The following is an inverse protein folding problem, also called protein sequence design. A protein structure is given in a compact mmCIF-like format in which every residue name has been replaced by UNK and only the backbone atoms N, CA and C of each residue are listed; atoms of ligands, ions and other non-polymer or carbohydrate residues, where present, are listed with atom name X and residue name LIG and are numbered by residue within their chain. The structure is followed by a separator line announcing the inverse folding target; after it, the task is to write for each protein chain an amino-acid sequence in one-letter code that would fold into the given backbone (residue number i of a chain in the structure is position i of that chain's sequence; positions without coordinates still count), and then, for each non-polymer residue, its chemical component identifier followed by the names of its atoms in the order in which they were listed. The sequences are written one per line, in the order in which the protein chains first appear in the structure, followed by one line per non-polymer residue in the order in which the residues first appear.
data_IF_307746669945
#
_entry.id   IF_307746669945
#
_cell.length_a   1.000
_cell.length_b   1.000
_cell.length_c   1.000
_cell.angle_alpha   90.00
_cell.angle_beta   90.00
_cell.angle_gamma   90.00
#
_symmetry.space_group_name_H-M   'P 1'
#
loop_
_entity.id
_entity.type
_entity.pdbx_description
1 polymer ?
#
# COMPACT_ATOMS: atom_id res chain seq x y z
N UNK A 1 167.60 41.79 70.79
CA UNK A 1 165.44 41.14 71.34
C UNK A 1 165.38 41.30 69.46
N UNK A 2 165.35 40.49 69.12
CA UNK A 2 164.72 38.89 69.17
C UNK A 2 163.45 39.30 69.66
N UNK A 3 163.06 39.62 68.91
CA UNK A 3 162.03 38.29 68.12
C UNK A 3 161.41 37.18 68.73
N UNK A 4 160.31 36.84 68.68
CA UNK A 4 159.40 35.33 68.68
C UNK A 4 158.05 35.34 68.57
N UNK A 5 157.83 35.58 67.42
CA UNK A 5 156.86 34.46 66.48
C UNK A 5 155.14 35.17 66.48
N UNK A 6 154.97 35.55 64.91
CA UNK A 6 153.49 35.54 64.38
C UNK A 6 153.27 35.58 63.20
N UNK A 7 154.19 35.83 62.09
CA UNK A 7 154.42 35.48 60.30
C UNK A 7 154.21 34.28 59.68
N UNK A 8 153.23 33.99 59.62
CA UNK A 8 153.52 32.62 58.39
C UNK A 8 152.96 32.47 57.19
N UNK A 9 153.80 31.51 56.45
CA UNK A 9 153.74 31.98 55.07
C UNK A 9 152.34 30.99 54.44
N UNK A 10 151.69 31.69 54.07
CA UNK A 10 150.66 31.37 53.01
C UNK A 10 151.11 31.80 51.44
N UNK A 11 150.29 30.55 50.58
CA UNK A 11 150.22 30.78 49.26
C UNK A 11 149.61 32.18 48.66
N UNK A 12 149.06 33.08 48.97
CA UNK A 12 148.92 34.67 49.38
C UNK A 12 149.17 35.86 50.05
N UNK A 13 150.13 35.68 51.00
CA UNK A 13 150.47 36.94 51.68
C UNK A 13 150.89 36.40 53.47
N UNK A 14 151.27 37.39 53.65
CA UNK A 14 151.42 37.30 55.52
C UNK A 14 150.42 37.77 55.86
N UNK A 15 149.00 37.43 56.19
CA UNK A 15 147.87 37.29 57.07
C UNK A 15 148.55 37.80 58.50
N UNK A 16 148.16 38.75 58.91
CA UNK A 16 148.34 39.13 60.47
C UNK A 16 147.07 38.25 61.10
N UNK A 17 147.14 37.53 62.40
CA UNK A 17 146.17 37.37 62.98
C UNK A 17 145.42 38.67 63.44
N UNK A 18 144.38 38.90 62.60
CA UNK A 18 142.74 40.00 63.57
C UNK A 18 142.91 41.15 63.11
N UNK A 19 143.38 41.44 61.07
CA UNK A 19 142.85 42.96 60.63
C UNK A 19 142.95 42.78 58.87
N UNK A 20 142.38 43.90 58.61
CA UNK A 20 141.22 44.07 57.51
C UNK A 20 142.29 44.18 55.58
N UNK A 21 141.56 44.38 54.97
CA UNK A 21 141.92 44.11 53.30
C UNK A 21 142.43 45.65 52.58
N UNK A 22 142.20 46.86 53.42
CA UNK A 22 142.12 48.20 52.52
C UNK A 22 142.64 49.07 53.49
N UNK A 23 142.96 49.01 54.55
CA UNK A 23 143.52 49.62 55.30
C UNK A 23 144.49 48.75 54.72
N UNK A 24 145.68 48.96 54.59
CA UNK A 24 147.23 48.17 54.00
C UNK A 24 147.96 48.06 55.38
N UNK A 25 148.19 46.77 55.65
CA UNK A 25 149.37 46.75 56.96
C UNK A 25 150.80 47.18 56.26
N UNK A 26 151.68 47.83 57.08
CA UNK A 26 152.87 48.42 56.94
C UNK A 26 153.89 47.44 57.49
N UNK A 27 154.70 46.59 56.72
CA UNK A 27 156.07 45.75 57.43
C UNK A 27 156.10 46.20 58.36
N UNK A 28 156.28 47.83 59.08
CA UNK A 28 156.35 47.89 60.55
C UNK A 28 155.70 47.36 61.81
N UNK A 29 154.60 47.11 61.02
CA UNK A 29 153.22 46.50 62.37
C UNK A 29 152.00 47.13 62.24
N UNK A 30 152.10 48.56 61.51
CA UNK A 30 150.88 49.73 61.49
C UNK A 30 150.73 49.37 60.71
N UNK A 31 149.44 50.44 60.18
CA UNK A 31 148.84 50.16 58.88
C UNK A 31 148.87 51.62 57.83
N UNK A 32 148.83 51.81 56.78
CA UNK A 32 148.83 52.96 55.86
C UNK A 32 147.79 52.87 54.80
N UNK A 33 146.98 54.14 54.26
CA UNK A 33 145.85 54.88 53.59
C UNK A 33 146.23 54.22 52.18
N UNK A 34 144.79 54.13 51.37
CA UNK A 34 144.76 54.40 50.11
C UNK A 34 145.01 55.14 48.95
N UNK A 35 146.49 56.03 49.42
CA UNK A 35 146.49 57.08 48.54
C UNK A 35 147.82 56.40 47.29
N UNK A 36 147.50 55.09 47.46
CA UNK A 36 147.94 54.04 46.05
C UNK A 36 146.09 53.90 45.22
N UNK A 37 145.70 54.42 45.51
CA UNK A 37 144.29 54.55 44.83
C UNK A 37 144.47 55.39 44.31
N UNK A 38 144.30 55.77 42.86
CA UNK A 38 143.43 56.55 42.27
C UNK A 38 143.68 57.78 42.37
N UNK A 39 144.91 58.64 41.59
CA UNK A 39 146.01 58.45 41.13
C UNK A 39 146.58 59.71 40.53
N UNK A 40 147.59 60.19 40.85
CA UNK A 40 148.22 61.32 40.27
C UNK A 40 148.89 61.30 39.19
N UNK A 41 147.84 60.65 37.76
CA UNK A 41 148.69 60.10 36.72
C UNK A 41 147.85 60.00 35.24
N UNK A 42 146.62 60.35 35.58
CA UNK A 42 145.63 60.27 34.13
C UNK A 42 144.38 61.01 34.91
N UNK A 43 143.89 62.27 35.40
CA UNK A 43 142.86 62.79 34.73
C UNK A 43 142.74 64.63 35.37
N UNK A 44 142.85 65.34 34.21
CA UNK A 44 142.88 66.90 33.91
C UNK A 44 141.69 67.05 33.60
N UNK A 45 140.70 67.84 34.73
CA UNK A 45 139.48 68.48 34.27
C UNK A 45 139.49 70.02 33.94
N UNK A 46 140.04 70.17 32.87
CA UNK A 46 139.58 71.48 32.06
C UNK A 46 138.19 71.27 31.63
N UNK A 47 137.54 69.71 32.11
CA UNK A 47 136.41 69.34 31.81
C UNK A 47 135.65 69.44 33.38
N UNK A 48 135.74 70.34 33.80
CA UNK A 48 134.37 70.22 34.54
C UNK A 48 134.01 72.24 34.63
N UNK A 49 134.96 73.09 34.38
CA UNK A 49 133.80 74.16 33.89
C UNK A 49 134.09 74.32 32.83
N UNK A 50 132.51 74.20 32.63
CA UNK A 50 132.00 74.35 31.14
C UNK A 50 133.05 76.00 30.09
N UNK A 51 134.05 75.89 29.93
CA UNK A 51 134.60 76.82 28.78
C UNK A 51 133.92 76.15 27.74
N UNK A 52 132.71 77.01 27.05
CA UNK A 52 133.18 77.95 26.33
C UNK A 52 131.54 78.62 25.85
N UNK A 53 131.00 79.24 27.24
CA UNK A 53 129.99 80.16 26.71
C UNK A 53 130.10 81.21 28.09
N UNK A 54 130.23 82.57 27.51
CA UNK A 54 129.53 83.42 27.75
C UNK A 54 128.47 84.53 26.80
N UNK A 55 127.36 84.58 27.61
CA UNK A 55 126.56 85.06 26.43
C UNK A 55 126.54 86.67 26.35
N UNK A 56 127.08 87.57 25.29
CA UNK A 56 126.54 88.87 25.52
C UNK A 56 125.20 89.13 25.01
N UNK A 57 124.06 90.23 25.85
CA UNK A 57 123.61 90.34 24.66
C UNK A 57 122.52 91.34 25.37
N UNK A 58 122.63 92.68 24.90
CA UNK A 58 122.28 94.01 25.18
C UNK A 58 123.74 94.62 25.43
N UNK A 59 124.95 94.63 24.82
CA UNK A 59 126.27 94.75 25.54
C UNK A 59 126.51 94.22 27.27
N UNK A 60 126.03 93.38 28.00
CA UNK A 60 126.35 92.85 28.72
C UNK A 60 126.77 91.22 28.89
N UNK A 61 128.06 91.39 29.39
CA UNK A 61 128.37 89.45 29.63
C UNK A 61 127.96 88.82 30.34
N UNK A 62 127.27 87.45 30.19
CA UNK A 62 126.75 87.08 31.25
C UNK A 62 127.65 85.50 31.26
N UNK A 63 127.77 85.18 32.07
CA UNK A 63 128.52 83.59 32.41
C UNK A 63 127.52 82.62 32.29
N UNK A 64 127.99 81.49 31.47
CA UNK A 64 126.41 80.21 31.42
C UNK A 64 126.83 79.50 31.91
N UNK A 65 127.91 79.52 33.20
CA UNK A 65 128.36 77.78 34.10
C UNK A 65 126.90 77.87 34.85
N UNK A 66 125.63 78.90 35.01
CA UNK A 66 124.86 78.53 35.48
C UNK A 66 123.36 78.47 34.89
N UNK A 67 122.19 77.93 35.12
CA UNK A 67 121.04 77.72 34.41
C UNK A 67 120.16 78.41 34.82
N UNK A 68 119.87 80.12 33.92
CA UNK A 68 119.47 81.22 33.84
C UNK A 68 118.82 81.32 32.31
N UNK A 69 116.97 81.40 32.40
CA UNK A 69 116.22 81.33 31.29
C UNK A 69 115.98 83.42 31.30
N UNK A 70 115.99 83.75 29.99
CA UNK A 70 115.96 84.73 29.30
C UNK A 70 114.76 85.31 28.73
N UNK A 71 113.76 85.96 28.46
CA UNK A 71 113.12 86.38 27.66
C UNK A 71 113.11 87.97 27.20
N UNK A 72 113.10 88.03 25.74
CA UNK A 72 112.90 89.63 24.96
C UNK A 72 111.98 89.98 24.67
N UNK A 73 110.95 90.64 24.20
CA UNK A 73 109.70 91.08 24.12
C UNK A 73 110.08 91.35 22.11
N UNK A 74 109.09 90.43 22.11
CA UNK A 74 109.40 89.95 20.65
C UNK A 74 107.78 90.47 19.66
N UNK A 75 107.99 91.92 18.85
CA UNK A 75 106.75 92.24 18.33
C UNK A 75 106.96 91.52 16.84
N UNK A 76 106.82 91.00 16.71
CA UNK A 76 106.69 90.12 15.47
C UNK A 76 105.15 89.64 14.99
N UNK A 77 104.62 90.33 14.49
CA UNK A 77 103.25 90.05 13.90
C UNK A 77 103.51 89.49 12.52
N UNK A 78 103.52 87.86 12.09
CA UNK A 78 103.62 87.33 11.41
C UNK A 78 102.26 87.04 10.74
N UNK A 79 102.17 87.67 9.70
CA UNK A 79 101.08 86.85 8.41
C UNK A 79 101.43 86.61 7.80
N UNK A 80 101.22 85.31 7.45
CA UNK A 80 101.87 84.21 6.22
C UNK A 80 100.36 84.41 5.91
N UNK A 81 100.25 85.13 4.60
CA UNK A 81 99.45 84.14 3.43
C UNK A 81 99.42 83.18 2.46
N UNK A 82 99.68 81.55 2.52
CA UNK A 82 99.65 80.48 2.20
C UNK A 82 101.21 80.55 1.42
N UNK A 83 101.44 79.53 0.91
CA UNK A 83 102.76 79.15 -0.06
C UNK A 83 103.73 79.77 -0.25
N UNK A 84 103.16 80.88 -0.76
CA UNK A 84 104.21 82.02 -1.97
C UNK A 84 103.66 83.42 -1.58
N UNK A 85 104.45 84.26 -1.02
CA UNK A 85 105.03 85.48 -0.79
C UNK A 85 106.38 86.04 0.30
N UNK A 86 106.44 87.29 -0.59
CA UNK A 86 107.92 88.13 0.42
C UNK A 86 107.39 88.56 1.18
N UNK A 87 108.32 89.12 2.42
CA UNK A 87 107.98 89.54 3.39
C UNK A 87 107.60 90.96 3.25
N UNK A 88 106.77 91.78 3.48
CA UNK A 88 106.44 92.94 3.29
C UNK A 88 106.23 93.91 4.66
N UNK A 89 106.99 94.51 5.01
CA UNK A 89 106.78 95.53 6.15
C UNK A 89 105.84 96.61 6.07
N UNK A 90 105.16 97.00 6.78
CA UNK A 90 103.98 97.89 6.50
C UNK A 90 102.66 97.59 6.95
N UNK A 91 101.75 98.88 6.75
CA UNK A 91 100.28 98.32 7.25
C UNK A 91 100.24 97.13 5.66
N UNK A 92 98.93 96.55 6.29
CA UNK A 92 98.28 95.57 5.28
C UNK A 92 96.81 95.59 4.75
N UNK A 93 96.66 95.88 3.51
CA UNK A 93 94.93 96.41 3.76
C UNK A 93 94.19 95.27 3.34
N UNK A 94 93.07 94.18 3.72
CA UNK A 94 92.09 93.69 3.14
C UNK A 94 90.61 93.93 2.35
N UNK A 95 90.34 93.89 1.30
CA UNK A 95 89.55 94.42 0.42
C UNK A 95 88.50 93.52 0.37
N UNK A 96 87.01 93.71 0.84
CA UNK A 96 86.14 92.47 0.48
C UNK A 96 85.32 92.92 -0.82
N UNK A 97 84.36 91.99 -1.62
CA UNK A 97 83.49 92.03 -2.80
C UNK A 97 82.30 92.58 -1.74
N UNK A 98 81.41 93.09 -2.77
CA UNK A 98 79.80 93.11 -2.09
C UNK A 98 79.10 92.32 -1.79
N UNK A 99 79.19 90.58 -1.96
CA UNK A 99 78.70 89.78 -1.17
C UNK A 99 79.27 89.27 0.23
N UNK A 100 80.49 89.88 0.56
CA UNK A 100 81.15 89.06 1.75
C UNK A 100 81.49 91.18 2.70
N UNK A 101 81.46 90.70 4.03
CA UNK A 101 82.14 91.88 4.65
C UNK A 101 83.06 90.70 5.78
N UNK A 102 83.62 91.67 5.91
CA UNK A 102 85.52 91.90 6.61
C UNK A 102 85.38 92.48 7.67
N UNK A 103 85.12 91.83 8.92
CA UNK A 103 85.56 92.70 10.59
C UNK A 103 86.04 92.25 11.15
N UNK A 104 87.02 93.07 11.70
CA UNK A 104 87.73 93.20 12.89
C UNK A 104 87.23 93.05 14.36
N UNK A 105 87.38 92.01 15.49
CA UNK A 105 87.22 92.53 17.11
C UNK A 105 88.57 91.75 17.70
N UNK A 106 89.10 92.88 18.30
CA UNK A 106 90.71 92.22 19.08
C UNK A 106 91.28 92.09 18.08
N UNK A 107 92.09 90.28 18.33
CA UNK A 107 92.72 89.96 17.20
C UNK A 107 92.22 89.08 16.32
N UNK A 108 90.78 89.09 16.11
CA UNK A 108 90.57 88.10 15.17
C UNK A 108 89.63 88.87 14.09
N UNK A 109 90.07 88.67 12.47
CA UNK A 109 89.16 89.39 11.53
C UNK A 109 88.48 87.76 10.96
N UNK A 110 87.16 88.22 11.00
CA UNK A 110 85.96 87.50 10.56
C UNK A 110 85.43 87.83 8.94
N UNK A 111 85.57 86.75 8.17
CA UNK A 111 84.71 87.44 6.65
C UNK A 111 83.49 86.34 6.55
N UNK A 112 82.56 86.92 6.54
CA UNK A 112 80.99 86.42 6.32
C UNK A 112 80.31 86.76 4.91
N UNK A 113 79.84 85.75 4.32
CA UNK A 113 78.92 85.47 3.07
C UNK A 113 77.25 85.13 3.08
N UNK A 114 76.53 86.21 2.23
CA UNK A 114 75.13 85.80 1.98
C UNK A 114 74.52 84.59 0.81
N UNK A 115 75.60 84.24 -0.02
CA UNK A 115 74.64 83.76 -1.14
C UNK A 115 76.16 82.70 -1.89
N UNK A 116 75.74 81.55 -1.27
CA UNK A 116 76.17 80.59 -2.20
C UNK A 116 75.34 79.35 -2.91
N UNK A 117 75.02 78.88 -4.36
CA UNK A 117 74.51 78.58 -4.80
C UNK A 117 74.80 76.81 -4.31
N UNK A 118 73.99 75.75 -4.34
CA UNK A 118 74.28 74.31 -4.03
C UNK A 118 73.72 73.75 -5.17
N UNK A 119 74.36 72.70 -6.21
CA UNK A 119 73.34 71.79 -6.98
C UNK A 119 74.04 69.96 -6.44
N UNK A 120 72.68 69.44 -6.15
CA UNK A 120 72.38 68.33 -6.02
C UNK A 120 72.07 67.56 -7.13
N UNK A 121 72.81 66.01 -7.74
CA UNK A 121 72.35 65.06 -8.36
C UNK A 121 70.70 64.95 -8.38
N UNK A 122 70.62 63.06 -8.36
CA UNK A 122 69.35 62.18 -8.16
C UNK A 122 68.84 62.46 -6.45
N UNK A 123 68.80 63.17 -5.84
CA UNK A 123 68.25 63.26 -4.44
C UNK A 123 69.13 64.30 -3.80
N UNK A 124 67.71 65.34 -3.15
CA UNK A 124 68.42 66.17 -2.39
C UNK A 124 67.39 66.38 -1.18
N UNK A 125 68.21 65.98 0.62
CA UNK A 125 67.46 65.51 1.09
C UNK A 125 68.03 66.56 2.54
N UNK A 126 67.22 67.66 2.74
CA UNK A 126 68.02 69.05 3.78
C UNK A 126 66.80 68.72 4.94
N UNK A 127 67.49 68.62 6.09
CA UNK A 127 66.69 69.66 7.28
C UNK A 127 67.21 70.55 7.44
N UNK A 128 65.44 71.55 7.39
CA UNK A 128 66.14 72.85 8.57
C UNK A 128 65.54 73.89 7.13
N UNK A 129 65.12 73.90 5.58
CA UNK A 129 64.59 74.60 5.01
C UNK A 129 63.74 74.14 3.75
N UNK A 130 62.59 74.54 3.81
CA UNK A 130 61.11 73.31 3.02
C UNK A 130 61.90 74.14 1.55
N UNK A 131 61.89 72.96 0.77
CA UNK A 131 61.30 72.79 -0.68
C UNK A 131 60.10 71.79 -0.59
N UNK A 132 58.48 72.69 -1.52
CA UNK A 132 57.61 71.44 -1.69
C UNK A 132 56.79 71.23 -2.64
N UNK A 133 57.18 69.79 -3.27
CA UNK A 133 56.81 69.68 -4.49
C UNK A 133 55.53 69.27 -4.68
N UNK A 134 54.55 70.24 -5.82
CA UNK A 134 53.11 69.87 -5.26
C UNK A 134 52.50 68.00 -5.44
N UNK A 135 51.94 67.66 -4.62
CA UNK A 135 51.05 66.57 -4.98
C UNK A 135 49.48 66.49 -5.54
N UNK A 136 49.43 65.84 -6.82
CA UNK A 136 47.82 66.04 -7.05
C UNK A 136 47.32 64.65 -7.87
N UNK A 137 45.83 64.26 -7.85
CA UNK A 137 45.81 63.40 -7.33
C UNK A 137 44.04 63.42 -8.87
N UNK A 138 44.71 61.92 -9.69
CA UNK A 138 43.80 62.17 -10.70
C UNK A 138 42.78 60.86 -11.00
N UNK A 139 41.32 61.02 -10.78
CA UNK A 139 40.39 60.07 -11.38
C UNK A 139 39.86 60.35 -9.76
N UNK A 140 38.98 59.69 -9.55
CA UNK A 140 37.56 59.26 -8.55
C UNK A 140 37.53 57.92 -8.14
N UNK A 141 38.90 56.99 -8.01
CA UNK A 141 38.79 55.83 -7.65
C UNK A 141 39.67 56.00 -6.35
N UNK A 142 39.22 54.62 -5.29
CA UNK A 142 39.48 54.14 -3.80
C UNK A 142 40.65 53.39 -4.01
N UNK A 143 41.56 53.00 -4.94
CA UNK A 143 42.77 52.06 -5.28
C UNK A 143 43.78 53.27 -6.07
N UNK A 144 44.94 52.83 -5.72
CA UNK A 144 46.01 53.75 -6.60
C UNK A 144 45.99 52.86 -7.95
N UNK A 145 46.00 53.10 -9.56
CA UNK A 145 46.23 52.33 -10.30
C UNK A 145 47.93 52.94 -11.04
N UNK A 146 48.36 54.39 -10.66
CA UNK A 146 49.99 54.29 -11.00
C UNK A 146 50.51 55.73 -10.40
N UNK A 147 51.22 56.32 -10.44
CA UNK A 147 52.05 57.25 -9.68
C UNK A 147 52.91 57.89 -10.94
N UNK A 148 53.40 58.98 -11.52
CA UNK A 148 54.15 59.92 -12.03
C UNK A 148 54.85 60.93 -12.06
N UNK A 149 56.00 60.97 -11.97
CA UNK A 149 56.44 62.34 -11.66
C UNK A 149 56.89 63.31 -12.90
N UNK A 150 56.32 64.25 -13.16
CA UNK A 150 56.59 65.07 -13.76
C UNK A 150 57.06 66.87 -12.99
N UNK A 151 57.52 67.71 -14.38
CA UNK A 151 58.82 69.13 -13.51
C UNK A 151 57.39 69.95 -13.03
N UNK A 152 56.26 69.47 -12.74
CA UNK A 152 55.70 70.37 -12.30
C UNK A 152 54.90 69.54 -10.80
N UNK A 153 55.41 68.59 -10.67
CA UNK A 153 55.28 67.36 -9.12
C UNK A 153 54.70 66.36 -9.08
N UNK A 154 54.10 65.54 -8.47
CA UNK A 154 53.66 64.17 -8.70
C UNK A 154 52.18 64.13 -8.67
N UNK A 155 52.05 62.85 -9.96
CA UNK A 155 50.43 62.80 -9.88
C UNK A 155 50.42 60.90 -9.55
N UNK A 156 49.55 61.22 -8.61
CA UNK A 156 48.58 59.91 -8.26
C UNK A 156 47.60 59.54 -9.33
N UNK A 157 47.13 58.45 -9.93
CA UNK A 157 45.91 58.32 -10.88
C UNK A 157 45.24 57.28 -9.95
N UNK A 158 43.94 57.41 -10.04
CA UNK A 158 42.71 56.49 -9.36
C UNK A 158 41.81 55.83 -9.94
N UNK A 159 41.64 54.75 -9.24
CA UNK A 159 40.73 53.26 -10.18
C UNK A 159 39.57 52.65 -8.76
N UNK A 160 38.92 52.09 -9.75
CA UNK A 160 37.56 51.38 -8.64
C UNK A 160 37.98 49.88 -8.71
N UNK A 161 37.54 49.24 -7.65
CA UNK A 161 37.41 47.69 -7.77
C UNK A 161 35.84 47.70 -8.12
N UNK A 162 35.95 46.06 -8.88
CA UNK A 162 34.56 45.88 -9.48
C UNK A 162 33.55 45.66 -8.08
N UNK A 163 32.31 45.64 -9.08
CA UNK A 163 31.34 45.84 -7.76
C UNK A 163 30.50 44.46 -8.02
N UNK A 164 29.64 44.45 -7.14
CA UNK A 164 29.12 42.99 -6.87
C UNK A 164 27.82 43.21 -8.21
N UNK A 165 27.36 44.33 -8.65
CA UNK A 165 27.24 44.27 -9.75
C UNK A 165 27.45 43.97 -10.96
N UNK A 166 28.78 43.92 -11.21
CA UNK A 166 29.81 43.44 -12.23
C UNK A 166 30.22 42.01 -12.26
N UNK A 167 29.72 41.32 -10.89
CA UNK A 167 30.07 40.17 -10.41
C UNK A 167 28.73 39.48 -11.15
N UNK A 168 27.42 39.76 -11.04
CA UNK A 168 26.17 39.10 -11.43
C UNK A 168 26.08 38.29 -12.83
N UNK A 169 26.93 38.50 -14.05
CA UNK A 169 26.83 38.00 -14.85
C UNK A 169 27.64 36.98 -15.05
N UNK A 170 28.83 36.24 -14.62
CA UNK A 170 29.69 35.78 -14.39
C UNK A 170 29.09 34.09 -13.35
N UNK A 171 29.20 33.23 -13.81
CA UNK A 171 28.74 32.42 -12.57
C UNK A 171 30.45 31.40 -12.15
N UNK A 172 30.18 31.91 -11.52
CA UNK A 172 32.31 31.45 -10.50
C UNK A 172 32.64 29.79 -10.55
N UNK A 173 33.57 29.61 -11.45
CA UNK A 173 34.65 28.67 -11.09
C UNK A 173 33.61 27.22 -10.25
N UNK A 174 34.27 27.55 -8.79
CA UNK A 174 33.50 26.47 -8.07
C UNK A 174 32.32 26.37 -8.02
N UNK A 175 31.60 26.45 -9.21
CA UNK A 175 30.31 26.34 -9.28
C UNK A 175 29.83 25.19 -10.62
N UNK A 176 30.53 25.20 -11.22
CA UNK A 176 31.04 24.93 -12.47
C UNK A 176 31.15 23.15 -12.19
N UNK A 177 30.23 22.48 -12.95
CA UNK A 177 30.09 20.86 -12.82
C UNK A 177 30.56 20.05 -11.40
N UNK A 178 29.79 20.88 -10.17
CA UNK A 178 29.98 20.29 -8.90
C UNK A 178 28.36 19.88 -8.81
N UNK A 179 28.69 18.94 -7.39
CA UNK A 179 26.71 19.29 -6.36
C UNK A 179 26.04 20.38 -6.48
N UNK A 180 24.86 20.47 -6.33
CA UNK A 180 23.77 21.76 -5.93
C UNK A 180 24.95 22.88 -7.15
N UNK A 181 25.46 22.78 -7.98
CA UNK A 181 26.13 23.89 -8.90
C UNK A 181 25.59 23.89 -10.16
N UNK A 182 26.37 24.74 -11.18
CA UNK A 182 25.30 24.72 -13.02
C UNK A 182 26.25 23.33 -13.52
N UNK A 183 25.62 23.02 -13.89
CA UNK A 183 25.95 22.42 -15.32
C UNK A 183 26.79 22.71 -15.99
N UNK A 184 27.85 22.28 -16.87
CA UNK A 184 28.96 22.32 -17.60
C UNK A 184 28.63 21.68 -19.06
N UNK A 185 29.09 22.35 -20.45
CA UNK A 185 29.18 22.15 -21.79
C UNK A 185 29.94 21.92 -21.85
N UNK A 186 29.84 20.31 -23.08
CA UNK A 186 30.98 19.81 -23.48
C UNK A 186 31.59 21.08 -24.97
N UNK A 187 32.48 20.39 -25.85
CA UNK A 187 32.84 20.77 -27.25
C UNK A 187 31.62 20.89 -28.17
N UNK A 188 30.65 20.40 -28.12
CA UNK A 188 29.08 20.71 -28.59
C UNK A 188 28.23 21.56 -27.99
N UNK A 189 28.68 21.68 -26.74
CA UNK A 189 27.44 22.61 -26.31
C UNK A 189 25.99 22.04 -25.36
N UNK A 190 26.47 20.74 -25.05
CA UNK A 190 25.69 20.00 -24.36
C UNK A 190 26.47 19.50 -22.61
N UNK A 191 25.05 19.00 -21.94
CA UNK A 191 25.25 18.66 -20.92
C UNK A 191 26.72 17.37 -20.94
N UNK A 192 27.60 16.88 -20.28
CA UNK A 192 28.94 15.44 -20.69
C UNK A 192 27.45 14.47 -19.67
N UNK A 193 27.85 13.12 -20.73
CA UNK A 193 26.98 12.54 -19.57
C UNK A 193 27.17 11.61 -18.29
N UNK A 194 28.58 12.29 -17.99
CA UNK A 194 28.63 12.12 -16.72
C UNK A 194 28.08 13.21 -15.36
N UNK A 195 27.85 14.15 -16.13
CA UNK A 195 26.65 14.83 -15.31
C UNK A 195 25.01 14.17 -15.33
N UNK A 196 25.01 13.37 -16.01
CA UNK A 196 23.75 12.83 -16.32
C UNK A 196 23.34 11.48 -15.09
N UNK A 197 22.09 11.38 -14.46
CA UNK A 197 21.79 10.19 -13.65
C UNK A 197 21.85 9.00 -14.78
N UNK A 198 22.17 7.98 -14.32
CA UNK A 198 22.47 6.40 -14.67
C UNK A 198 21.04 5.88 -15.44
N UNK A 199 19.91 6.31 -15.51
CA UNK A 199 18.24 6.52 -15.63
C UNK A 199 18.13 7.19 -16.59
N UNK A 200 18.68 7.78 -16.86
CA UNK A 200 18.64 9.03 -18.53
C UNK A 200 18.99 8.00 -19.45
N UNK A 201 18.35 7.23 -20.18
CA UNK A 201 18.46 6.21 -21.36
C UNK A 201 18.26 6.84 -22.21
N UNK A 202 19.01 7.02 -23.54
CA UNK A 202 18.32 7.24 -24.98
C UNK A 202 17.62 5.95 -25.48
N UNK A 203 16.11 6.16 -25.90
CA UNK A 203 15.07 6.01 -26.57
C UNK A 203 14.95 5.88 -27.94
N UNK A 204 15.37 5.27 -28.77
CA UNK A 204 14.94 5.45 -30.22
C UNK A 204 14.10 4.50 -30.98
N UNK A 205 12.64 5.54 -31.47
CA UNK A 205 11.99 4.50 -31.89
C UNK A 205 12.18 4.52 -33.83
N UNK A 206 11.61 2.75 -33.85
CA UNK A 206 11.91 2.71 -35.85
C UNK A 206 11.12 1.81 -35.51
N UNK A 207 11.39 0.87 -36.80
CA UNK A 207 11.00 -0.25 -37.34
C UNK A 207 11.79 -1.48 -37.14
N UNK A 208 11.81 -2.29 -36.07
CA UNK A 208 12.34 -3.16 -36.36
C UNK A 208 11.81 -5.14 -37.15
N UNK A 209 12.70 -5.09 -38.24
CA UNK A 209 12.56 -6.07 -39.62
C UNK A 209 12.75 -7.42 -38.77
N UNK A 210 11.96 -8.34 -38.82
CA UNK A 210 12.53 -10.06 -38.38
C UNK A 210 13.47 -10.51 -39.18
N UNK A 211 12.79 -10.42 -40.63
CA UNK A 211 14.07 -11.07 -41.19
C UNK A 211 15.22 -10.71 -41.43
N UNK A 212 15.93 -9.29 -40.89
CA UNK A 212 17.43 -9.44 -40.93
C UNK A 212 17.79 -9.06 -39.32
N UNK A 213 17.02 -8.79 -38.30
CA UNK A 213 17.47 -8.83 -37.40
C UNK A 213 17.86 -7.14 -36.79
N UNK A 214 17.35 -6.21 -37.73
CA UNK A 214 17.96 -4.87 -38.12
C UNK A 214 16.40 -3.60 -37.44
N UNK A 215 17.21 -2.58 -36.91
CA UNK A 215 15.95 -1.78 -37.07
C UNK A 215 16.62 -0.32 -37.82
N UNK A 216 15.14 -0.19 -38.34
CA UNK A 216 14.88 1.40 -39.92
C UNK A 216 14.57 2.51 -39.12
N UNK A 217 14.58 3.38 -39.69
CA UNK A 217 13.85 5.06 -39.25
C UNK A 217 12.65 4.69 -39.88
N UNK A 218 12.39 4.13 -40.83
CA UNK A 218 10.63 3.92 -41.43
C UNK A 218 10.29 2.74 -42.06
N UNK A 219 8.84 2.54 -41.54
CA UNK A 219 8.53 1.09 -42.60
C UNK A 219 8.83 0.66 -43.90
N UNK A 220 9.57 1.28 -44.81
CA UNK A 220 9.98 0.95 -45.90
C UNK A 220 11.17 0.02 -45.54
N UNK A 221 12.03 0.05 -44.71
CA UNK A 221 13.15 -0.61 -44.57
C UNK A 221 14.43 -0.02 -45.12
N UNK A 222 14.27 1.06 -45.46
CA UNK A 222 15.53 1.62 -46.69
C UNK A 222 16.65 2.77 -45.85
N UNK A 223 16.60 3.13 -44.77
CA UNK A 223 17.31 4.01 -43.52
C UNK A 223 17.88 3.23 -42.74
N UNK A 224 18.87 2.22 -42.24
CA UNK A 224 19.11 1.50 -41.16
C UNK A 224 19.60 2.33 -40.06
N UNK A 225 18.76 2.07 -38.83
CA UNK A 225 19.33 2.55 -37.30
C UNK A 225 20.78 2.00 -36.64
N UNK A 226 21.24 2.43 -37.06
CA UNK A 226 23.22 1.77 -36.33
C UNK A 226 22.87 1.05 -34.45
N UNK A 227 23.08 0.25 -34.33
CA UNK A 227 22.87 -0.14 -32.80
C UNK A 227 24.29 0.16 -32.35
N UNK A 228 23.68 1.15 -30.90
CA UNK A 228 24.74 1.48 -30.46
C UNK A 228 24.55 1.10 -28.66
N UNK A 229 25.43 1.04 -28.23
CA UNK A 229 25.29 0.67 -26.41
C UNK A 229 24.91 1.28 -25.69
N UNK A 230 23.74 0.64 -24.65
CA UNK A 230 23.23 1.57 -23.98
C UNK A 230 22.08 2.68 -24.42
N UNK A 231 21.18 2.29 -25.67
CA UNK A 231 20.42 2.42 -25.76
C UNK A 231 19.25 1.32 -25.89
N UNK A 232 17.97 2.07 -25.66
CA UNK A 232 16.50 0.86 -25.93
C UNK A 232 16.23 1.31 -27.33
N UNK A 233 15.92 0.62 -27.65
CA UNK A 233 14.79 0.76 -29.15
C UNK A 233 13.50 0.26 -29.13
N UNK A 234 12.86 0.73 -29.76
CA UNK A 234 11.26 0.15 -29.68
C UNK A 234 10.45 -0.02 -31.07
N UNK A 235 10.07 -0.94 -31.46
CA UNK A 235 9.43 -0.98 -32.56
C UNK A 235 8.72 -0.33 -32.43
N UNK A 236 7.68 0.81 -33.71
CA UNK A 236 6.73 1.55 -33.87
C UNK A 236 5.19 0.65 -34.46
N UNK A 237 5.81 -0.13 -35.09
CA UNK A 237 4.54 -1.37 -35.42
C UNK A 237 4.63 -2.59 -34.43
N UNK A 238 5.18 -2.61 -33.76
CA UNK A 238 4.86 -3.86 -32.56
C UNK A 238 4.70 -4.02 -31.02
N UNK A 239 5.41 -2.33 -30.76
CA UNK A 239 5.30 -2.06 -29.54
C UNK A 239 6.55 -2.81 -28.76
N UNK A 240 7.47 -3.76 -29.50
CA UNK A 240 8.50 -4.23 -29.08
C UNK A 240 9.46 -3.50 -28.21
N UNK A 241 10.03 -3.78 -27.65
CA UNK A 241 11.29 -2.81 -26.80
C UNK A 241 12.57 -3.84 -27.15
N UNK A 242 13.30 -3.42 -27.19
CA UNK A 242 14.72 -4.13 -27.65
C UNK A 242 16.17 -3.20 -26.88
N UNK A 243 17.00 -4.33 -26.76
CA UNK A 243 18.36 -3.61 -26.48
C UNK A 243 19.92 -3.84 -27.77
N UNK A 244 20.34 -3.41 -27.76
CA UNK A 244 21.59 -3.46 -28.55
C UNK A 244 22.51 -4.30 -27.85
N UNK A 245 23.00 -5.23 -28.17
CA UNK A 245 23.90 -6.23 -27.75
C UNK A 245 25.76 -5.99 -27.79
N UNK A 246 25.52 -5.18 -29.01
CA UNK A 246 27.11 -5.07 -29.66
C UNK A 246 26.98 -5.49 -31.02
N UNK A 247 26.11 -6.74 -31.28
CA UNK A 247 26.41 -7.44 -32.54
C UNK A 247 24.98 -7.60 -32.79
N UNK A 248 23.64 -7.74 -32.22
CA UNK A 248 22.31 -7.92 -32.64
C UNK A 248 21.34 -6.76 -31.45
N UNK A 249 20.01 -6.84 -32.23
CA UNK A 249 19.45 -6.50 -31.12
C UNK A 249 18.25 -7.26 -30.41
N UNK A 250 18.13 -7.83 -28.61
CA UNK A 250 17.54 -9.02 -28.13
C UNK A 250 16.33 -7.86 -28.28
N UNK A 251 15.83 -8.85 -28.25
CA UNK A 251 14.19 -8.38 -27.89
C UNK A 251 13.85 -8.59 -25.89
N UNK A 252 13.62 -7.66 -25.66
CA UNK A 252 13.17 -7.21 -24.02
C UNK A 252 11.54 -7.91 -23.20
N UNK A 253 11.42 -9.04 -23.49
CA UNK A 253 9.88 -9.22 -23.25
C UNK A 253 9.59 -8.31 -21.77
N UNK A 254 8.33 -8.45 -21.88
CA UNK A 254 7.43 -7.64 -20.59
C UNK A 254 6.76 -8.95 -19.69
N UNK A 255 8.04 -9.92 -19.02
CA UNK A 255 6.97 -11.26 -18.51
C UNK A 255 5.52 -11.92 -18.79
N UNK A 256 4.80 -11.56 -20.09
CA UNK A 256 4.05 -12.13 -20.50
C UNK A 256 4.06 -13.55 -20.82
N UNK A 257 4.01 -14.99 -19.93
CA UNK A 257 3.88 -15.94 -20.38
C UNK A 257 5.12 -16.56 -21.62
N UNK A 258 5.76 -17.08 -21.81
CA UNK A 258 6.86 -17.86 -22.64
C UNK A 258 6.12 -18.67 -22.97
N UNK A 259 5.59 -19.55 -22.48
CA UNK A 259 4.73 -20.47 -23.07
C UNK A 259 3.43 -21.20 -21.97
N UNK A 260 2.27 -21.34 -23.10
CA UNK A 260 1.27 -22.04 -22.22
C UNK A 260 1.30 -23.44 -23.11
N UNK A 261 1.76 -25.00 -22.56
CA UNK A 261 1.76 -26.07 -23.16
C UNK A 261 2.48 -25.98 -24.10
N UNK A 262 3.57 -25.33 -24.87
CA UNK A 262 4.66 -25.39 -25.64
C UNK A 262 4.28 -24.17 -26.69
N UNK A 263 3.01 -23.35 -26.63
CA UNK A 263 2.45 -22.30 -27.50
C UNK A 263 3.41 -21.15 -26.66
N UNK A 264 4.34 -20.47 -27.56
CA UNK A 264 4.60 -19.13 -27.36
C UNK A 264 4.30 -17.96 -28.13
N UNK A 265 4.47 -16.73 -27.29
CA UNK A 265 3.60 -15.48 -28.16
C UNK A 265 2.46 -15.34 -27.64
N UNK A 266 1.59 -14.66 -28.45
CA UNK A 266 0.45 -14.34 -28.22
C UNK A 266 -0.20 -15.40 -28.24
N UNK A 267 -0.47 -15.38 -27.16
CA UNK A 267 -1.31 -17.24 -26.72
C UNK A 267 -2.73 -16.99 -26.88
N UNK A 268 -3.83 -17.45 -27.46
CA UNK A 268 -5.28 -18.23 -28.30
C UNK A 268 -5.42 -19.35 -28.18
N UNK A 269 -6.08 -19.45 -26.52
CA UNK A 269 -6.44 -20.31 -26.20
C UNK A 269 -7.68 -21.07 -27.10
N UNK A 270 -7.83 -22.63 -27.28
CA UNK A 270 -8.55 -23.15 -27.88
C UNK A 270 -9.32 -24.29 -26.70
N UNK A 271 -10.22 -25.05 -26.96
CA UNK A 271 -10.58 -26.32 -26.20
C UNK A 271 -9.74 -27.58 -26.16
N UNK A 272 -8.60 -27.08 -27.43
CA UNK A 272 -8.04 -29.16 -27.06
C UNK A 272 -6.42 -28.57 -26.36
N UNK A 273 -6.11 -26.80 -26.02
CA UNK A 273 -4.98 -26.42 -25.47
C UNK A 273 -5.12 -27.21 -23.54
N UNK A 274 -6.61 -27.14 -23.42
CA UNK A 274 -6.37 -27.50 -21.65
C UNK A 274 -7.02 -28.81 -21.64
N UNK A 275 -6.85 -29.59 -21.97
CA UNK A 275 -7.28 -30.85 -21.83
C UNK A 275 -8.46 -31.44 -21.60
N UNK A 276 -9.29 -30.66 -22.77
CA UNK A 276 -10.71 -30.74 -22.70
C UNK A 276 -10.98 -31.87 -23.70
N UNK A 277 -10.42 -32.40 -24.76
CA UNK A 277 -9.95 -33.60 -25.57
C UNK A 277 -11.30 -34.92 -25.23
N UNK A 278 -11.82 -34.48 -23.76
CA UNK A 278 -12.34 -35.88 -23.00
C UNK A 278 -13.53 -35.17 -21.70
N UNK A 279 -13.34 -33.72 -22.23
CA UNK A 279 -13.90 -32.69 -21.43
C UNK A 279 -14.93 -31.97 -22.10
N UNK A 280 -16.41 -32.11 -22.37
CA UNK A 280 -16.94 -31.29 -23.50
C UNK A 280 -17.08 -30.38 -22.55
N UNK A 281 -16.48 -29.07 -23.27
CA UNK A 281 -16.88 -28.05 -22.61
C UNK A 281 -18.10 -27.16 -23.27
N UNK A 282 -19.13 -27.89 -23.11
CA UNK A 282 -20.70 -27.62 -23.70
C UNK A 282 -21.34 -26.74 -22.04
N UNK A 283 -21.75 -25.77 -22.29
CA UNK A 283 -22.94 -25.24 -20.81
C UNK A 283 -23.38 -26.59 -20.99
N UNK A 284 -24.02 -26.80 -19.29
CA UNK A 284 -24.64 -28.35 -19.04
C UNK A 284 -25.72 -28.51 -19.70
N UNK A 285 -26.48 -27.03 -20.45
CA UNK A 285 -27.58 -27.28 -21.22
C UNK A 285 -27.51 -28.15 -22.79
N UNK A 286 -26.24 -28.64 -23.33
CA UNK A 286 -26.27 -28.96 -24.43
C UNK A 286 -24.69 -29.84 -24.16
N UNK A 287 -25.09 -30.71 -23.47
CA UNK A 287 -24.18 -31.89 -23.29
C UNK A 287 -25.41 -32.57 -22.87
N UNK A 288 -25.60 -33.53 -23.55
CA UNK A 288 -26.52 -34.57 -23.27
C UNK A 288 -26.68 -34.66 -21.41
N UNK A 289 -27.39 -33.72 -20.62
CA UNK A 289 -27.40 -33.99 -19.25
C UNK A 289 -29.02 -34.57 -19.59
N UNK A 290 -29.64 -34.94 -20.04
CA UNK A 290 -31.27 -34.91 -20.47
C UNK A 290 -31.14 -36.28 -19.95
N UNK A 291 -32.04 -36.43 -18.75
CA UNK A 291 -32.78 -36.99 -17.93
C UNK A 291 -32.11 -38.52 -17.71
N UNK A 292 -31.47 -38.73 -16.05
CA UNK A 292 -30.90 -39.31 -15.46
C UNK A 292 -30.24 -40.22 -16.39
N UNK A 293 -28.65 -40.15 -16.64
CA UNK A 293 -27.78 -41.30 -16.89
C UNK A 293 -28.54 -42.54 -17.22
N UNK A 294 -28.87 -43.26 -17.76
CA UNK A 294 -28.78 -44.76 -17.73
C UNK A 294 -28.27 -45.41 -16.23
N UNK A 295 -28.66 -45.63 -15.26
CA UNK A 295 -27.94 -46.43 -14.41
C UNK A 295 -27.22 -47.18 -14.89
N UNK A 296 -25.55 -47.33 -14.53
CA UNK A 296 -24.68 -48.47 -14.99
C UNK A 296 -25.27 -49.61 -14.40
N UNK A 297 -26.33 -49.80 -12.93
CA UNK A 297 -26.55 -51.23 -12.86
C UNK A 297 -27.80 -50.82 -12.44
N UNK A 298 -28.45 -51.64 -13.56
CA UNK A 298 -29.89 -51.52 -13.28
C UNK A 298 -30.55 -51.77 -12.10
N UNK A 299 -32.13 -51.48 -11.18
CA UNK A 299 -32.08 -51.73 -10.11
C UNK A 299 -33.55 -52.65 -10.30
N UNK A 300 -34.05 -53.51 -9.65
CA UNK A 300 -35.60 -54.22 -9.41
C UNK A 300 -35.86 -53.62 -8.85
N UNK A 301 -37.63 -53.29 -9.19
CA UNK A 301 -38.56 -52.38 -7.89
C UNK A 301 -39.53 -53.46 -7.97
N UNK A 302 -39.53 -53.75 -6.90
CA UNK A 302 -41.01 -54.81 -6.46
C UNK A 302 -42.16 -54.23 -5.28
N UNK A 303 -43.42 -54.20 -5.65
CA UNK A 303 -44.24 -53.76 -4.83
C UNK A 303 -44.15 -54.99 -3.53
N UNK A 304 -44.01 -53.78 -2.46
CA UNK A 304 -44.95 -55.03 -0.86
C UNK A 304 -45.84 -54.99 -0.98
N UNK A 305 -46.63 -56.27 -0.18
CA UNK A 305 -48.04 -55.88 -0.17
C UNK A 305 -49.10 -56.71 -0.73
N UNK A 306 -48.51 -56.82 -2.28
CA UNK A 306 -49.76 -56.68 -3.55
C UNK A 306 -48.49 -57.78 -4.17
N UNK A 307 -49.48 -58.27 -5.10
CA UNK A 307 -49.08 -59.42 -6.33
C UNK A 307 -48.78 -58.65 -7.33
N UNK A 308 -47.65 -58.51 -7.82
CA UNK A 308 -47.34 -57.64 -9.01
C UNK A 308 -45.62 -58.55 -9.41
N UNK A 309 -45.44 -57.92 -10.57
CA UNK A 309 -44.15 -58.59 -11.21
C UNK A 309 -43.21 -57.63 -10.72
N UNK A 310 -42.18 -58.09 -10.17
CA UNK A 310 -40.91 -57.06 -10.03
C UNK A 310 -40.65 -56.43 -11.91
N UNK A 311 -40.42 -54.81 -11.91
CA UNK A 311 -39.82 -54.50 -13.14
C UNK A 311 -38.36 -53.97 -12.48
N UNK A 312 -37.79 -53.82 -14.08
CA UNK A 312 -36.17 -53.29 -13.83
C UNK A 312 -36.21 -52.11 -14.04
N UNK A 313 -35.40 -51.00 -13.26
CA UNK A 313 -35.44 -49.54 -13.75
C UNK A 313 -33.78 -49.18 -13.74
N UNK A 314 -33.68 -48.39 -14.67
CA UNK A 314 -32.55 -48.08 -15.18
C UNK A 314 -32.53 -47.04 -15.80
N UNK A 315 -33.58 -45.75 -15.11
CA UNK A 315 -33.73 -44.62 -15.88
C UNK A 315 -33.96 -43.89 -17.39
N UNK A 316 -34.09 -45.22 -18.52
CA UNK A 316 -33.86 -45.13 -20.06
C UNK A 316 -35.43 -44.50 -20.06
N UNK A 317 -36.15 -44.70 -19.23
CA UNK A 317 -38.21 -44.27 -19.47
C UNK A 317 -38.68 -44.53 -18.21
N UNK A 318 -40.06 -43.83 -18.72
CA UNK A 318 -41.21 -44.31 -17.29
C UNK A 318 -41.17 -46.13 -17.63
N UNK A 319 -41.36 -46.60 -16.31
CA UNK A 319 -41.60 -48.37 -16.14
C UNK A 319 -43.36 -47.57 -15.26
N UNK A 320 -43.87 -49.01 -15.59
CA UNK A 320 -45.43 -49.28 -15.30
C UNK A 320 -44.75 -50.67 -14.75
N UNK A 321 -45.52 -50.53 -13.38
CA UNK A 321 -45.11 -52.10 -12.51
C UNK A 321 -46.67 -52.37 -12.37
N UNK A 322 -47.24 -53.92 -13.38
CA UNK A 322 -48.27 -54.10 -13.50
C UNK A 322 -48.56 -54.94 -11.83
N UNK A 323 -49.89 -54.31 -11.59
CA UNK A 323 -50.17 -55.36 -10.01
C UNK A 323 -51.88 -56.22 -10.74
N UNK A 324 -51.41 -57.47 -10.42
CA UNK A 324 -52.54 -58.21 -10.84
C UNK A 324 -53.38 -58.88 -9.47
N UNK A 325 -52.55 -58.67 -8.49
CA UNK A 325 -53.71 -58.67 -7.32
C UNK A 325 -53.68 -57.88 -6.19
N UNK A 326 -54.78 -57.56 -5.70
CA UNK A 326 -54.24 -56.63 -4.33
C UNK A 326 -55.23 -57.54 -2.99
N UNK A 327 -54.49 -58.24 -2.12
CA UNK A 327 -55.27 -58.90 -0.86
C UNK A 327 -56.12 -58.25 -0.20
N UNK A 328 -57.34 -58.75 0.31
CA UNK A 328 -58.28 -58.23 0.80
C UNK A 328 -57.96 -57.49 2.63
N UNK A 329 -56.62 -57.96 2.64
CA UNK A 329 -56.85 -57.34 3.79
C UNK A 329 -55.85 -55.85 4.09
N UNK A 330 -55.70 -55.69 2.65
CA UNK A 330 -54.98 -54.12 2.08
C UNK A 330 -56.24 -53.43 2.08
N UNK A 331 -57.19 -53.86 1.62
CA UNK A 331 -58.57 -53.05 1.61
C UNK A 331 -59.05 -52.65 2.52
N UNK A 332 -58.46 -51.17 3.06
CA UNK A 332 -59.86 -50.73 3.75
C UNK A 332 -60.61 -49.60 3.59
N UNK A 333 -61.95 -49.05 4.30
CA UNK A 333 -63.08 -48.34 3.40
C UNK A 333 -63.46 -48.81 2.47
N UNK A 334 -64.36 -48.06 1.46
CA UNK A 334 -64.99 -48.28 0.58
C UNK A 334 -64.22 -48.43 -0.55
N UNK A 335 -63.93 -49.43 -0.86
CA UNK A 335 -62.95 -49.82 -2.44
C UNK A 335 -63.79 -49.30 -3.18
N UNK A 336 -63.76 -47.70 -4.33
CA UNK A 336 -64.36 -47.34 -5.32
C UNK A 336 -63.57 -47.92 -6.71
N UNK A 337 -63.05 -49.47 -6.36
CA UNK A 337 -62.60 -50.39 -7.50
C UNK A 337 -63.44 -50.68 -8.09
N UNK A 338 -63.85 -49.85 -9.32
CA UNK A 338 -64.56 -51.09 -10.38
C UNK A 338 -64.11 -51.78 -10.59
N UNK A 339 -64.63 -53.33 -10.18
CA UNK A 339 -64.86 -54.42 -9.74
C UNK A 339 -65.64 -54.87 -11.51
N UNK A 340 -64.62 -54.47 -12.23
CA UNK A 340 -65.26 -54.86 -13.99
C UNK A 340 -65.67 -56.27 -13.90
N UNK A 341 -66.88 -56.75 -13.48
CA UNK A 341 -67.21 -57.84 -13.36
C UNK A 341 -68.33 -58.86 -12.74
N UNK A 342 -68.44 -57.61 -11.72
CA UNK A 342 -69.87 -58.02 -10.82
C UNK A 342 -69.45 -57.49 -9.17
N UNK A 343 -70.69 -57.24 -8.41
CA UNK A 343 -70.49 -57.10 -7.09
C UNK A 343 -69.26 -58.22 -6.14
N UNK A 344 -68.85 -57.53 -5.59
CA UNK A 344 -67.40 -58.53 -4.92
C UNK A 344 -68.37 -59.76 -4.08
N UNK A 345 -68.51 -60.67 -4.92
CA UNK A 345 -69.18 -62.07 -4.51
C UNK A 345 -68.70 -62.20 -3.15
N UNK A 346 -69.75 -62.41 -2.13
CA UNK A 346 -69.39 -62.51 -1.08
C UNK A 346 -68.45 -64.21 -0.62
N UNK A 347 -67.33 -64.32 -0.17
CA UNK A 347 -66.65 -65.86 -0.19
C UNK A 347 -67.56 -66.78 0.19
N UNK A 348 -68.03 -66.54 1.32
CA UNK A 348 -69.32 -67.56 2.08
C UNK A 348 -70.42 -66.80 1.48
N UNK A 349 -71.68 -67.45 0.95
CA UNK A 349 -72.71 -67.01 0.72
C UNK A 349 -73.75 -66.80 2.35
N UNK A 350 -74.63 -65.84 2.06
CA UNK A 350 -75.30 -65.42 3.05
C UNK A 350 -76.56 -65.98 3.17
N UNK A 351 -77.34 -67.03 4.02
CA UNK A 351 -79.02 -66.91 3.77
C UNK A 351 -79.26 -65.69 4.26
N UNK A 352 -80.81 -65.30 3.38
CA UNK A 352 -81.28 -64.23 4.04
C UNK A 352 -82.74 -65.02 3.69
N UNK A 353 -83.06 -64.90 5.12
CA UNK A 353 -84.55 -65.54 5.67
C UNK A 353 -86.11 -64.47 6.64
N UNK A 354 -87.03 -65.03 5.70
CA UNK A 354 -88.12 -63.95 6.59
C UNK A 354 -88.31 -65.42 7.69
N UNK A 355 -88.96 -65.54 8.73
CA UNK A 355 -89.25 -66.43 9.32
C UNK A 355 -90.81 -66.18 10.75
N UNK A 356 -91.78 -66.66 10.96
CA UNK A 356 -93.08 -66.08 11.62
C UNK A 356 -94.13 -66.79 10.34
N UNK A 357 -94.75 -65.76 10.53
CA UNK A 357 -96.29 -66.13 9.44
C UNK A 357 -96.10 -66.51 8.17
N UNK A 358 -94.75 -65.92 7.41
CA UNK A 358 -94.45 -66.57 6.04
C UNK A 358 -92.85 -67.01 6.48
N UNK A 359 -92.70 -68.24 5.68
CA UNK A 359 -91.28 -68.45 5.47
C UNK A 359 -91.19 -68.37 4.08
N UNK A 360 -89.73 -67.43 4.08
CA UNK A 360 -89.10 -67.23 2.60
C UNK A 360 -87.21 -67.68 3.08
N UNK A 361 -86.74 -68.52 2.76
CA UNK A 361 -85.26 -68.34 2.58
C UNK A 361 -84.67 -68.51 1.08
N UNK A 362 -83.63 -67.39 0.82
CA UNK A 362 -82.32 -67.74 -0.54
C UNK A 362 -81.08 -67.72 -0.27
N UNK A 363 -80.11 -68.10 -0.87
CA UNK A 363 -78.93 -67.87 -0.17
C UNK A 363 -78.17 -67.07 -0.99
N UNK A 364 -77.66 -65.75 -0.92
CA UNK A 364 -77.45 -64.61 -1.63
C UNK A 364 -75.62 -64.26 -1.50
N UNK A 365 -75.24 -64.26 -2.51
CA UNK A 365 -73.42 -64.09 -2.80
C UNK A 365 -73.41 -62.53 -3.71
N UNK A 366 -74.49 -62.34 -4.45
CA UNK A 366 -74.22 -61.04 -5.09
C UNK A 366 -73.72 -61.39 -6.06
N UNK A 367 -73.75 -62.41 -6.82
CA UNK A 367 -73.53 -62.72 -8.62
C UNK A 367 -74.09 -62.50 -9.55
N UNK A 368 -75.88 -62.81 -8.96
CA UNK A 368 -76.83 -63.19 -9.83
C UNK A 368 -78.08 -62.39 -9.14
N UNK A 369 -79.36 -61.85 -9.68
CA UNK A 369 -80.44 -61.83 -8.71
C UNK A 369 -80.94 -63.21 -8.46
N UNK A 370 -81.45 -63.26 -7.35
CA UNK A 370 -81.93 -64.45 -6.52
C UNK A 370 -83.50 -64.60 -6.57
N UNK A 371 -83.97 -65.39 -6.32
CA UNK A 371 -85.77 -65.69 -6.33
C UNK A 371 -86.16 -67.15 -5.72
N UNK A 372 -86.80 -67.21 -4.47
CA UNK A 372 -87.19 -67.81 -3.74
C UNK A 372 -89.07 -67.87 -3.70
N UNK A 373 -89.36 -68.99 -3.43
CA UNK A 373 -91.49 -68.74 -3.24
C UNK A 373 -91.43 -68.08 -1.28
N UNK A 374 -92.37 -67.72 -1.32
CA UNK A 374 -93.00 -66.84 -0.09
C UNK A 374 -93.96 -68.20 0.28
N UNK A 375 -93.96 -68.55 1.47
CA UNK A 375 -94.96 -69.93 1.96
C UNK A 375 -95.51 -68.93 3.18
N UNK A 376 -96.79 -69.17 3.33
CA UNK A 376 -97.71 -68.85 4.53
C UNK A 376 -97.62 -69.78 5.33
N UNK A 377 -97.43 -69.86 6.76
CA UNK A 377 -98.14 -70.80 7.46
C UNK A 377 -99.34 -70.96 7.54
N UNK A 378 -99.56 -72.21 8.21
CA UNK A 378 -101.11 -72.45 8.49
C UNK A 378 -101.95 -71.81 9.48
N UNK A 379 -103.08 -70.95 9.47
CA UNK A 379 -103.81 -70.28 10.32
C UNK A 379 -103.77 -70.75 11.95
N UNK A 380 -104.15 -72.32 11.53
CA UNK A 380 -104.65 -73.73 12.53
C UNK A 380 -106.44 -73.73 11.60
N UNK A 381 -106.88 -72.61 11.38
CA UNK A 381 -108.01 -72.89 10.80
C UNK A 381 -108.13 -74.16 9.11
N UNK A 382 -108.92 -74.96 9.75
CA UNK A 382 -108.95 -76.24 9.47
C UNK A 382 -109.92 -76.02 7.96
N UNK A 383 -109.16 -76.10 6.30
CA UNK A 383 -109.60 -75.96 5.10
C UNK A 383 -111.00 -76.59 5.11
N UNK A 384 -111.79 -75.71 4.63
CA UNK A 384 -113.15 -76.02 4.54
C UNK A 384 -114.04 -74.87 3.68
N UNK A 385 -115.48 -75.38 3.99
CA UNK A 385 -116.54 -74.40 3.59
C UNK A 385 -117.21 -74.22 5.02
N UNK A 386 -117.08 -73.19 5.52
CA UNK A 386 -118.22 -72.24 6.62
C UNK A 386 -119.40 -71.60 5.73
N UNK A 387 -120.34 -71.85 7.05
CA UNK A 387 -121.68 -71.31 6.39
C UNK A 387 -121.60 -70.07 5.25
N UNK A 388 -121.01 -69.32 5.31
CA UNK A 388 -120.46 -68.13 4.22
C UNK A 388 -119.33 -68.16 3.57
N UNK A 389 -118.29 -68.72 3.90
CA UNK A 389 -116.60 -68.66 3.37
C UNK A 389 -116.09 -69.84 3.22
N UNK A 390 -115.50 -69.75 2.35
CA UNK A 390 -114.24 -70.86 2.10
C UNK A 390 -113.20 -70.80 2.44
N UNK A 391 -112.14 -71.56 3.05
CA UNK A 391 -111.30 -71.41 3.36
C UNK A 391 -110.02 -72.53 2.98
N UNK A 392 -108.72 -72.01 2.49
CA UNK A 392 -107.70 -72.93 1.87
C UNK A 392 -106.98 -73.30 3.35
N UNK A 393 -106.03 -74.27 3.33
CA UNK A 393 -105.07 -74.52 4.47
C UNK A 393 -104.32 -73.27 4.84
N UNK A 394 -104.21 -72.40 4.14
CA UNK A 394 -103.57 -70.67 4.65
C UNK A 394 -104.67 -70.48 5.68
N UNK A 395 -105.48 -70.80 5.96
CA UNK A 395 -106.86 -70.10 6.55
C UNK A 395 -107.69 -68.68 5.56
N UNK A 396 -106.60 -68.39 4.35
CA UNK A 396 -107.04 -67.61 3.34
C UNK A 396 -108.54 -67.61 2.89
N UNK A 397 -109.29 -66.93 3.03
CA UNK A 397 -111.03 -66.77 2.48
C UNK A 397 -110.97 -67.16 0.75
N UNK A 398 -111.17 -67.86 0.14
CA UNK A 398 -111.01 -68.76 -1.13
C UNK A 398 -112.42 -68.48 -2.18
N UNK A 399 -113.81 -68.25 -1.36
CA UNK A 399 -114.52 -68.11 -1.79
C UNK A 399 -115.73 -67.83 -0.68
N UNK A 400 -116.45 -67.41 -1.10
CA UNK A 400 -117.68 -66.41 -0.06
C UNK A 400 -119.30 -66.49 -0.81
N UNK A 401 -120.01 -66.41 -0.04
CA UNK A 401 -121.86 -66.55 -0.26
C UNK A 401 -122.30 -65.11 0.49
N UNK A 402 -123.28 -64.33 0.07
CA UNK A 402 -124.05 -63.34 0.77
C UNK A 402 -125.47 -63.83 0.27
N UNK A 403 -126.39 -64.65 1.56
CA UNK A 403 -127.58 -64.93 1.29
C UNK A 403 -128.21 -63.96 1.84
N UNK A 404 -129.81 -63.62 1.11
CA UNK A 404 -130.99 -62.63 1.46
C UNK A 404 -131.49 -62.72 2.98
N UNK A 405 -131.65 -62.48 3.94
CA UNK A 405 -132.52 -62.73 5.09
C UNK A 405 -133.56 -62.29 5.43
N UNK A 406 -133.68 -61.33 4.92
CA UNK A 406 -135.68 -61.29 4.77
C UNK A 406 -135.78 -60.15 3.57
N UNK A 407 -137.25 -59.90 3.58
CA UNK A 407 -137.73 -59.45 2.11
C UNK A 407 -139.31 -58.77 2.68
N UNK A 408 -139.27 -56.91 2.83
CA UNK A 408 -140.75 -56.59 3.22
C UNK A 408 -141.17 -55.80 1.95
N UNK A 409 -142.80 -56.05 2.02
CA UNK A 409 -143.55 -55.07 1.30
C UNK A 409 -144.85 -54.86 1.52
N UNK A 410 -146.19 -54.45 1.62
CA UNK A 410 -146.97 -53.90 1.59
C UNK A 410 -148.19 -54.04 0.91
N UNK A 411 -149.41 -54.96 1.39
CA UNK A 411 -150.53 -55.39 0.76
C UNK A 411 -152.12 -54.63 1.01
N UNK A 412 -153.00 -54.96 0.22
CA UNK A 412 -154.55 -53.86 0.39
C UNK A 412 -155.34 -54.83 0.69
N UNK A 413 -155.11 -56.00 0.68
CA UNK A 413 -156.08 -57.46 0.91
C UNK A 413 -155.29 -58.46 0.42
N UNK A 414 -156.24 -59.82 -0.10
CA UNK A 414 -155.73 -61.07 0.01
C UNK A 414 -154.54 -61.07 -1.47
N UNK A 415 -153.62 -61.77 -1.27
CA UNK A 415 -152.67 -61.20 -2.23
C UNK A 415 -151.26 -61.96 -2.28
N UNK A 416 -150.95 -62.64 -3.40
CA UNK A 416 -149.49 -63.25 -3.41
C UNK A 416 -148.54 -62.40 -3.16
N UNK A 417 -147.48 -62.66 -2.39
CA UNK A 417 -146.30 -62.10 -2.43
C UNK A 417 -145.20 -63.29 -2.61
N UNK A 418 -144.20 -62.35 -3.79
CA UNK A 418 -143.18 -62.73 -4.21
C UNK A 418 -142.12 -62.57 -3.57
N UNK A 419 -141.21 -63.35 -2.82
CA UNK A 419 -140.09 -62.91 -2.22
C UNK A 419 -138.48 -63.65 -3.00
N UNK A 420 -137.49 -63.52 -2.31
CA UNK A 420 -136.02 -64.16 -2.92
C UNK A 420 -135.18 -64.40 -1.69
N UNK A 421 -136.10 -65.32 -1.15
CA UNK A 421 -135.25 -65.80 0.45
C UNK A 421 -134.93 -67.38 -0.24
N UNK A 422 -135.21 -68.04 -1.52
CA UNK A 422 -135.12 -69.25 -1.99
C UNK A 422 -135.64 -70.85 -0.30
N UNK A 423 -136.10 -70.05 0.21
CA UNK A 423 -136.58 -71.19 1.46
C UNK A 423 -138.04 -70.91 2.21
N UNK A 424 -139.00 -71.99 2.17
CA UNK A 424 -139.91 -72.10 2.53
C UNK A 424 -140.46 -71.98 4.34
N UNK A 425 -138.79 -72.22 4.85
CA UNK A 425 -138.67 -71.95 6.20
C UNK A 425 -138.58 -70.59 6.54
N UNK A 426 -139.33 -69.78 6.49
CA UNK A 426 -139.41 -68.21 6.66
C UNK A 426 -140.63 -67.67 8.03
N UNK A 427 -140.79 -66.67 8.65
CA UNK A 427 -141.37 -66.49 9.47
C UNK A 427 -142.06 -65.22 8.59
N UNK A 428 -143.42 -65.03 8.65
CA UNK A 428 -143.88 -63.81 8.10
C UNK A 428 -144.82 -62.99 8.93
N UNK A 429 -144.32 -61.72 9.22
CA UNK A 429 -144.85 -60.80 9.98
C UNK A 429 -145.72 -59.77 9.27
N UNK A 430 -146.92 -59.06 10.02
CA UNK A 430 -147.68 -58.94 9.29
C UNK A 430 -148.60 -58.01 9.97
N UNK A 431 -148.21 -56.16 10.02
CA UNK A 431 -148.50 -54.97 11.02
C UNK A 431 -149.69 -54.20 9.59
N UNK A 432 -150.34 -53.60 10.26
CA UNK A 432 -151.20 -52.80 9.65
C UNK A 432 -150.43 -51.31 9.49
N UNK A 433 -150.54 -50.67 8.44
CA UNK A 433 -149.30 -49.42 8.28
C UNK A 433 -149.90 -48.41 9.20
N UNK A 434 -150.82 -48.20 9.24
CA UNK A 434 -151.56 -46.86 10.23
C UNK A 434 -151.64 -47.04 12.07
N UNK A 435 -152.37 -47.93 12.12
CA UNK A 435 -152.53 -48.82 13.14
C UNK A 435 -151.34 -49.37 14.25
N UNK A 436 -150.76 -50.31 13.61
CA UNK A 436 -149.43 -50.99 13.77
C UNK A 436 -149.48 -52.11 14.24
N UNK A 437 -151.00 -52.37 14.69
CA UNK A 437 -151.79 -53.95 15.20
C UNK A 437 -151.15 -54.94 14.26
N UNK A 438 -150.81 -55.56 15.07
CA UNK A 438 -150.37 -56.98 14.22
C UNK A 438 -151.90 -57.70 13.54
N UNK A 439 -151.72 -57.71 12.25
CA UNK A 439 -152.99 -58.43 11.90
C UNK A 439 -152.76 -60.12 11.37
N UNK A 440 -153.44 -60.82 11.64
CA UNK A 440 -153.36 -62.25 11.38
C UNK A 440 -154.12 -62.18 10.25
N UNK A 441 -153.76 -63.36 9.61
CA UNK A 441 -153.86 -64.42 8.03
C UNK A 441 -153.82 -65.53 7.80
N UNK A 442 -154.14 -66.00 7.02
CA UNK A 442 -153.87 -67.22 6.25
C UNK A 442 -152.86 -67.44 5.92
N UNK A 443 -151.78 -67.91 6.01
CA UNK A 443 -150.31 -67.86 4.99
C UNK A 443 -150.02 -69.16 4.28
N UNK A 444 -150.35 -69.56 3.45
CA UNK A 444 -149.77 -70.66 2.54
C UNK A 444 -148.44 -70.37 2.24
N UNK A 445 -147.60 -70.71 2.40
CA UNK A 445 -146.06 -70.87 1.54
C UNK A 445 -145.96 -71.44 0.31
N UNK A 446 -146.04 -70.90 -1.03
CA UNK A 446 -146.37 -71.72 -1.87
C UNK A 446 -145.12 -72.38 -2.61
N UNK A 447 -143.85 -71.31 -2.47
CA UNK A 447 -142.76 -71.76 -2.88
C UNK A 447 -141.64 -71.11 -2.27
N UNK A 448 -140.86 -71.78 -2.43
CA UNK A 448 -139.34 -70.96 -1.48
C UNK A 448 -139.22 -69.40 -1.98
N UNK A 449 -139.86 -69.07 -2.80
CA UNK A 449 -139.98 -67.45 -2.74
C UNK A 449 -141.12 -67.18 -3.71
N UNK A 450 -142.40 -67.70 -2.59
CA UNK A 450 -143.53 -66.81 -2.79
C UNK A 450 -144.69 -67.46 -1.57
N UNK A 451 -145.19 -66.29 -1.01
CA UNK A 451 -146.06 -66.85 0.16
C UNK A 451 -147.86 -66.18 -0.56
N UNK A 452 -148.72 -66.84 -0.25
CA UNK A 452 -149.85 -66.20 -0.30
C UNK A 452 -150.93 -66.02 0.82
N UNK A 453 -151.20 -64.61 1.39
CA UNK A 453 -151.91 -64.16 2.28
C UNK A 453 -152.72 -64.22 1.93
N UNK A 454 -154.00 -64.93 2.71
CA UNK A 454 -155.75 -64.33 2.55
C UNK A 454 -155.97 -64.25 3.78
N UNK A 455 -156.81 -63.07 3.39
CA UNK A 455 -157.83 -62.37 4.73
C UNK A 455 -159.08 -63.32 4.83
N UNK A 456 -159.68 -63.65 6.00
CA UNK A 456 -161.69 -63.66 5.86
C UNK A 456 -162.69 -62.74 5.99
N UNK A 457 -161.74 -61.02 6.02
CA UNK A 457 -162.57 -59.74 6.14
C UNK A 457 -161.84 -58.98 5.22
N UNK A 458 -162.36 -57.98 4.24
CA UNK A 458 -162.00 -56.37 3.67
C UNK A 458 -160.80 -55.85 4.94
N UNK A 459 -159.66 -55.72 4.44
CA UNK A 459 -158.98 -54.83 5.57
C UNK A 459 -159.37 -53.89 4.99
N UNK A 460 -158.89 -53.03 6.25
CA UNK A 460 -159.54 -51.21 7.07
C UNK A 460 -157.89 -50.44 6.15
N UNK A 461 -157.23 -51.11 6.24
CA UNK A 461 -155.86 -50.31 5.89
C UNK A 461 -154.91 -51.28 5.54
N UNK A 462 -153.54 -50.25 4.32
CA UNK A 462 -152.58 -51.59 3.86
C UNK A 462 -151.65 -52.22 4.98
N UNK A 463 -150.96 -53.10 4.87
CA UNK A 463 -150.74 -54.06 5.41
C UNK A 463 -149.07 -54.23 5.41
N UNK A 464 -148.10 -54.18 6.50
CA UNK A 464 -146.68 -54.42 6.23
C UNK A 464 -146.48 -55.39 6.23
N UNK A 465 -145.71 -56.81 5.35
CA UNK A 465 -145.66 -58.03 5.11
C UNK A 465 -143.87 -57.55 5.40
N UNK A 466 -143.25 -58.69 6.62
CA UNK A 466 -142.06 -58.58 6.33
C UNK A 466 -141.86 -60.22 6.54
N UNK A 467 -141.21 -60.94 5.45
CA UNK A 467 -140.79 -62.73 5.26
C UNK A 467 -139.66 -62.71 5.30
N UNK A 468 -139.04 -63.87 6.50
CA UNK A 468 -138.08 -63.16 6.91
C UNK A 468 -137.49 -64.96 7.15
N UNK A 469 -136.21 -65.32 6.44
CA UNK A 469 -135.57 -66.66 6.73
C UNK A 469 -135.61 -66.88 7.85
N UNK A 470 -135.25 -68.38 8.36
CA UNK A 470 -135.51 -68.81 9.35
C UNK A 470 -134.19 -70.18 9.52
N UNK A 471 -134.14 -70.41 8.51
CA UNK A 471 -132.66 -71.08 8.39
C UNK A 471 -131.24 -70.69 8.05
N UNK A 472 -130.75 -69.62 8.92
CA UNK A 472 -130.07 -68.68 9.34
C UNK A 472 -130.11 -68.08 10.27
#
# INVERSE_FOLDING_TARGET
MDIKYAYYRSSVGYKIEGKTDSEVLTAGGGTRSISTFWHDGNLNPLDYVPKTRTLTINGTAYDLSANRSFTTPDTITRLKGGASGSLVSGDVTLAAGSNMTISQSGNTITLASTDTTYSAGNGLTLSGTTFSLPVTTSGTGNVVTGVTQTANGITVSLGSLPTSADLANYIPVSQKGIANGVATLDASGQVPASQLPSYVDDVLEGYYKVADGKFYKEAAYTNLLAGETGKIYVSLDTNKTYRWTGTTFVYITSGAVDSVNGLTGVVVLNKSHVGLSNVDNTADASKSVLSATKWTTARSIALSGVISTAQTIDGSGNVTIPVTAVPATLLTGTAAINTTGSSAKLTTPRIISATGDAAWNVSFDGSANVTSALTLAATGVTAGTYDEVTVDSKGRVIAGSNIVKSYSTSISGTASVVHNLGTRNVDVAMYDTVTFYKIDGRIKLTDPNKIDIEFDSALPNTVAITVTRKDI
#
